data_IF_469655949254
#
_entry.id   IF_469655949254
#
_cell.length_a   1.000
_cell.length_b   1.000
_cell.length_c   1.000
_cell.angle_alpha   90.00
_cell.angle_beta   90.00
_cell.angle_gamma   90.00
#
_symmetry.space_group_name_H-M   'P 1'
#
loop_
_entity.id
_entity.type
_entity.pdbx_description
1 polymer ?
#
# COMPACT_ATOMS: atom_id res chain seq x y z
N UNK A 1 36.39 7.60 -42.09
CA UNK A 1 36.22 6.62 -40.77
C UNK A 1 35.48 7.10 -39.70
N UNK A 2 34.00 7.06 -39.55
CA UNK A 2 33.01 7.22 -39.20
C UNK A 2 33.08 6.88 -37.77
N UNK A 3 33.34 7.37 -36.87
CA UNK A 3 33.13 6.76 -35.35
C UNK A 3 31.68 8.04 -34.86
N UNK A 4 30.39 7.33 -34.65
CA UNK A 4 29.37 8.04 -34.18
C UNK A 4 29.90 8.37 -32.82
N UNK A 5 30.06 9.66 -31.70
CA UNK A 5 30.17 10.10 -30.24
C UNK A 5 28.58 10.06 -29.78
N UNK A 6 28.08 8.74 -29.88
CA UNK A 6 26.32 8.78 -29.54
C UNK A 6 26.28 7.53 -28.45
N UNK A 7 27.15 6.99 -28.07
CA UNK A 7 27.14 5.92 -26.95
C UNK A 7 27.05 6.55 -25.59
N UNK A 8 26.84 7.67 -24.76
CA UNK A 8 27.27 7.67 -23.83
C UNK A 8 25.85 8.84 -23.36
N UNK A 9 24.74 9.14 -24.37
CA UNK A 9 24.04 9.95 -23.86
C UNK A 9 22.98 9.81 -23.57
N UNK A 10 22.34 8.26 -23.35
CA UNK A 10 21.29 7.64 -23.29
C UNK A 10 21.20 6.41 -22.46
N UNK A 11 21.44 6.85 -21.32
CA UNK A 11 21.38 5.82 -20.25
C UNK A 11 20.74 6.06 -18.76
N UNK A 12 20.58 7.29 -18.90
CA UNK A 12 19.19 7.57 -17.95
C UNK A 12 18.26 8.27 -18.07
N UNK A 13 17.00 7.45 -18.53
CA UNK A 13 15.87 7.87 -18.80
C UNK A 13 15.37 6.30 -18.70
N UNK A 14 14.37 6.39 -17.00
CA UNK A 14 13.37 5.24 -17.04
C UNK A 14 13.06 4.99 -15.40
N UNK A 15 14.14 5.77 -14.34
CA UNK A 15 13.67 5.11 -13.35
C UNK A 15 13.27 6.46 -12.20
N UNK A 16 12.10 6.71 -12.73
CA UNK A 16 11.00 7.75 -11.90
C UNK A 16 9.55 7.56 -12.52
N UNK A 17 8.58 7.15 -11.57
CA UNK A 17 7.70 7.34 -12.13
C UNK A 17 7.11 5.32 -12.62
N UNK A 18 7.38 4.44 -11.90
CA UNK A 18 6.63 3.35 -10.94
C UNK A 18 5.72 4.07 -10.11
N UNK A 19 4.49 4.40 -10.37
CA UNK A 19 3.57 4.33 -9.24
C UNK A 19 3.64 2.97 -9.22
N UNK A 20 3.95 3.00 -7.58
CA UNK A 20 4.04 2.15 -6.62
C UNK A 20 2.32 1.64 -6.37
N UNK A 21 1.86 1.60 -7.43
CA UNK A 21 0.51 0.40 -7.58
C UNK A 21 0.79 -0.56 -6.12
N UNK A 22 0.88 -0.09 -5.06
CA UNK A 22 0.42 -0.92 -3.87
C UNK A 22 -1.36 -1.04 -4.15
N UNK A 23 -1.20 -2.32 -4.90
CA UNK A 23 -2.63 -3.15 -4.80
C UNK A 23 -2.97 -3.18 -3.71
N UNK A 24 -3.98 -2.01 -3.11
CA UNK A 24 -4.85 -2.12 -2.17
C UNK A 24 -5.49 -3.76 -2.29
N UNK A 25 -5.69 -4.02 -1.21
CA UNK A 25 -6.76 -5.88 -1.69
C UNK A 25 -8.04 -4.96 -2.27
N UNK A 26 -8.83 -5.70 -3.07
CA UNK A 26 -9.53 -5.21 -3.34
C UNK A 26 -10.76 -4.99 -2.59
N UNK A 27 -11.16 -3.56 -2.97
CA UNK A 27 -12.63 -3.13 -2.06
C UNK A 27 -14.01 -3.99 -2.10
N UNK A 28 -14.40 -4.95 -0.55
CA UNK A 28 -15.15 -5.52 -0.58
C UNK A 28 -16.77 -5.11 -1.07
N UNK A 29 -16.48 -3.96 -2.20
CA UNK A 29 -17.88 -3.32 -2.62
C UNK A 29 -18.74 -3.92 -3.06
N UNK A 30 -18.98 -5.20 -3.59
CA UNK A 30 -19.84 -6.22 -4.05
C UNK A 30 -20.49 -6.60 -3.09
N UNK A 31 -20.40 -6.29 -1.60
CA UNK A 31 -21.58 -6.69 -0.25
C UNK A 31 -22.39 -5.37 -0.59
N UNK A 32 -22.05 -4.39 -0.97
CA UNK A 32 -23.34 -3.25 -1.32
C UNK A 32 -24.18 -3.11 -2.61
N UNK A 33 -24.84 -2.70 -2.82
CA UNK A 33 -26.22 -3.01 -3.82
C UNK A 33 -25.62 -2.49 -4.83
N UNK A 34 -25.88 -2.34 -6.53
CA UNK A 34 -24.84 -1.82 -7.38
C UNK A 34 -24.84 -0.13 -7.55
N UNK A 35 -25.86 0.21 -6.82
CA UNK A 35 -25.83 1.44 -6.87
C UNK A 35 -25.11 2.72 -5.98
N UNK A 36 -24.58 1.56 -5.28
CA UNK A 36 -23.58 2.12 -4.16
C UNK A 36 -22.39 1.64 -3.99
N UNK A 37 -21.83 1.11 -5.24
CA UNK A 37 -20.77 0.21 -5.36
C UNK A 37 -19.87 1.05 -5.91
N UNK A 38 -20.15 1.91 -6.76
CA UNK A 38 -19.06 3.50 -6.93
C UNK A 38 -18.46 4.32 -5.51
N UNK A 39 -19.91 4.38 -4.98
CA UNK A 39 -19.32 5.13 -3.71
C UNK A 39 -18.62 4.60 -2.55
N UNK A 40 -18.57 3.22 -2.52
CA UNK A 40 -17.48 2.37 -1.24
C UNK A 40 -16.37 2.66 -1.68
N UNK A 41 -16.02 2.42 -3.90
CA UNK A 41 -14.88 2.47 -3.85
C UNK A 41 -14.11 3.72 -3.72
N UNK A 42 -14.97 4.67 -3.74
CA UNK A 42 -14.36 6.22 -3.65
C UNK A 42 -14.08 5.94 -1.65
N UNK A 43 -14.74 5.74 -1.17
CA UNK A 43 -14.55 5.72 0.40
C UNK A 43 -13.28 4.70 0.53
N UNK A 44 -13.20 3.51 0.31
CA UNK A 44 -11.93 2.68 0.01
C UNK A 44 -10.66 2.94 -0.59
N UNK A 45 -10.75 3.73 -1.04
CA UNK A 45 -9.72 4.62 -1.79
C UNK A 45 -9.32 5.69 -1.07
N UNK A 46 -10.04 6.39 -0.60
CA UNK A 46 -10.13 7.40 0.66
C UNK A 46 -9.15 7.13 1.87
N UNK A 47 -9.99 5.53 2.40
CA UNK A 47 -9.75 4.76 3.45
C UNK A 47 -7.99 4.40 3.78
N UNK A 48 -7.82 4.06 2.46
CA UNK A 48 -6.57 3.28 2.44
C UNK A 48 -5.35 4.72 1.96
N UNK A 49 -5.39 5.79 1.33
CA UNK A 49 -5.07 6.81 1.78
C UNK A 49 -4.70 7.78 2.79
N UNK A 50 -5.66 7.52 3.81
CA UNK A 50 -5.61 7.39 5.47
C UNK A 50 -4.31 6.74 6.04
N UNK A 51 -4.49 5.41 5.49
CA UNK A 51 -4.13 4.63 6.65
C UNK A 51 -2.49 4.17 5.95
N UNK A 52 -1.80 4.87 4.31
CA UNK A 52 -0.47 5.23 4.10
C UNK A 52 0.24 5.53 5.19
N UNK A 53 0.53 6.44 5.92
CA UNK A 53 1.50 7.13 6.87
C UNK A 53 1.89 5.91 7.74
N UNK A 54 0.34 5.25 8.43
CA UNK A 54 0.36 4.34 9.56
C UNK A 54 1.46 2.93 9.12
N UNK A 55 0.92 2.53 7.77
CA UNK A 55 1.47 1.58 7.05
C UNK A 55 2.83 1.74 7.08
N UNK A 56 3.48 2.62 6.28
CA UNK A 56 4.85 3.26 6.09
C UNK A 56 5.88 3.12 7.31
N UNK A 57 4.60 3.89 8.38
CA UNK A 57 6.33 3.83 9.37
C UNK A 57 6.33 2.54 10.09
N UNK A 58 5.12 1.82 10.06
CA UNK A 58 5.14 0.28 10.63
C UNK A 58 6.20 -0.26 9.93
N UNK A 59 6.22 -0.10 8.58
CA UNK A 59 7.56 -1.09 8.16
C UNK A 59 8.90 -0.37 8.04
N UNK A 60 9.04 0.89 8.33
CA UNK A 60 10.41 1.67 8.93
C UNK A 60 10.77 1.19 10.29
N UNK A 61 9.67 0.93 11.33
CA UNK A 61 9.87 0.90 12.20
C UNK A 61 10.61 -0.70 12.91
N UNK A 62 9.77 -1.59 11.92
CA UNK A 62 10.29 -3.34 11.53
C UNK A 62 11.47 -3.60 10.98
N UNK A 63 11.96 -2.60 10.10
CA UNK A 63 13.11 -2.11 9.33
C UNK A 63 14.38 -2.43 10.23
N UNK A 64 13.93 -1.14 11.04
CA UNK A 64 15.14 -0.79 12.33
C UNK A 64 15.23 -1.21 13.30
N UNK A 65 14.11 -2.42 13.75
CA UNK A 65 14.23 -3.36 14.81
C UNK A 65 14.78 -4.43 14.04
N UNK A 66 14.88 -5.01 12.89
CA UNK A 66 15.65 -6.15 12.21
C UNK A 66 16.85 -5.82 12.22
N UNK A 67 17.08 -4.19 11.79
CA UNK A 67 19.01 -3.83 11.60
C UNK A 67 19.67 -3.37 13.43
N UNK A 68 18.43 -3.28 14.10
CA UNK A 68 19.32 -3.45 15.20
C UNK A 68 19.39 -4.65 15.98
N UNK A 69 18.86 -5.93 15.25
CA UNK A 69 18.87 -7.16 16.09
C UNK A 69 17.71 -7.49 17.10
N UNK A 70 16.71 -6.56 17.00
CA UNK A 70 15.92 -7.01 18.40
C UNK A 70 14.73 -7.94 17.80
N UNK A 71 14.22 -8.33 16.18
CA UNK A 71 13.55 -9.21 16.03
C UNK A 71 14.72 -9.80 14.70
N UNK A 72 13.97 -11.10 14.93
CA UNK A 72 14.29 -12.52 13.81
C UNK A 72 13.84 -12.53 12.79
N UNK A 73 14.03 -13.10 11.52
CA UNK A 73 13.06 -12.88 10.59
C UNK A 73 11.86 -13.86 10.69
N UNK A 74 11.23 -14.66 11.53
CA UNK A 74 10.01 -15.30 11.90
C UNK A 74 9.22 -14.39 12.74
N UNK A 75 9.63 -13.45 13.63
CA UNK A 75 8.94 -12.44 14.68
C UNK A 75 9.07 -11.75 13.89
N UNK A 76 9.76 -10.45 12.69
CA UNK A 76 9.20 -9.67 11.53
C UNK A 76 8.20 -10.41 10.69
N UNK A 77 8.06 -11.20 10.33
CA UNK A 77 6.92 -12.31 9.83
C UNK A 77 5.59 -12.45 10.25
N UNK A 78 5.65 -12.79 11.62
CA UNK A 78 4.70 -12.66 12.52
C UNK A 78 4.18 -11.86 12.61
N UNK A 79 4.71 -10.53 12.70
CA UNK A 79 4.42 -9.62 13.31
C UNK A 79 3.66 -8.45 12.11
N UNK A 80 4.41 -8.44 10.99
CA UNK A 80 3.94 -8.06 9.92
C UNK A 80 2.16 -8.57 9.78
N UNK A 81 2.00 -9.88 9.45
CA UNK A 81 1.21 -10.44 9.34
C UNK A 81 -0.23 -9.96 10.04
N UNK A 82 0.54 -10.08 11.73
CA UNK A 82 -1.08 -9.27 12.58
C UNK A 82 -0.98 -8.24 12.43
N UNK A 83 0.07 -7.42 12.10
CA UNK A 83 -0.21 -5.57 11.81
C UNK A 83 -1.53 -5.54 10.49
N UNK A 84 -1.31 -6.62 9.52
CA UNK A 84 -1.84 -6.66 7.91
C UNK A 84 -3.07 -6.91 8.32
N UNK A 85 -3.30 -8.12 9.04
CA UNK A 85 -4.99 -8.48 9.28
C UNK A 85 -5.37 -7.71 10.20
N UNK A 86 -4.86 -6.81 11.11
CA UNK A 86 -5.60 -5.81 12.33
C UNK A 86 -5.50 -4.67 11.68
N UNK A 87 -5.08 -3.89 10.56
CA UNK A 87 -5.41 -2.67 9.72
C UNK A 87 -6.32 -2.96 8.96
N UNK A 88 -6.37 -4.28 8.19
CA UNK A 88 -7.44 -4.42 7.40
C UNK A 88 -9.01 -4.48 8.00
N UNK A 89 -8.73 -5.40 8.75
CA UNK A 89 -9.95 -5.39 9.92
C UNK A 89 -10.62 -3.80 10.02
N UNK A 90 -9.80 -3.22 10.43
CA UNK A 90 -9.62 -1.78 10.82
C UNK A 90 -10.65 -0.63 9.95
N UNK A 91 -10.22 -1.11 8.68
CA UNK A 91 -10.15 -0.57 7.52
C UNK A 91 -11.28 -0.62 6.62
N UNK A 92 -12.54 -2.05 7.40
CA UNK A 92 -13.65 -2.84 6.89
C UNK A 92 -14.58 -2.04 7.62
N UNK A 93 -14.11 -1.77 8.88
CA UNK A 93 -15.22 -1.65 9.81
C UNK A 93 -15.44 0.06 9.49
N UNK A 94 -14.15 0.78 9.71
CA UNK A 94 -14.40 1.94 8.91
C UNK A 94 -15.59 1.95 7.47
N UNK A 95 -15.18 1.63 6.97
CA UNK A 95 -15.52 1.55 5.18
C UNK A 95 -17.37 1.08 6.07
N UNK A 96 -17.66 0.08 6.40
CA UNK A 96 -19.00 0.09 6.98
C UNK A 96 -19.41 0.94 7.71
N UNK A 97 -18.93 1.72 8.37
CA UNK A 97 -18.98 3.32 9.71
C UNK A 97 -19.55 4.48 8.36
N UNK A 98 -18.59 4.41 7.26
CA UNK A 98 -18.76 5.24 6.30
C UNK A 98 -19.76 4.96 5.46
N UNK A 99 -20.03 3.50 4.94
CA UNK A 99 -21.28 3.36 3.79
C UNK A 99 -22.58 3.22 4.58
N UNK A 100 -22.67 3.43 5.77
CA UNK A 100 -24.03 3.55 6.44
C UNK A 100 -24.61 4.58 6.77
N UNK A 101 -23.85 5.89 6.07
CA UNK A 101 -24.45 7.26 5.99
C UNK A 101 -24.54 7.01 4.45
N UNK A 102 -24.27 6.46 3.61
CA UNK A 102 -24.66 6.90 1.84
C UNK A 102 -25.81 6.00 1.75
#
# INVERSE_FOLDING_TARGET
>A
MNRPWYRLGGLILSLALTPSITSAADPPCDTYPPAKQSRCAEIWKTLNKEDGPLIAQFGLDQQKRREEGKINAQQHLAENMTFIKQSTQKRIERLKERMAKE
#
